data_IF_713590261542
#
_entry.id   IF_713590261542
#
_cell.length_a   1.000
_cell.length_b   1.000
_cell.length_c   1.000
_cell.angle_alpha   90.00
_cell.angle_beta   90.00
_cell.angle_gamma   90.00
#
_symmetry.space_group_name_H-M   'P 1'
#
loop_
_entity.id
_entity.type
_entity.pdbx_description
1 polymer ?
#
# COMPACT_ATOMS: atom_id res chain seq x y z
N UNK A 1 4.31 -48.20 48.21
CA UNK A 1 4.83 -46.59 47.76
C UNK A 1 5.54 -46.57 46.47
N UNK A 2 4.38 -45.58 45.36
CA UNK A 2 3.94 -44.18 45.82
C UNK A 2 4.44 -43.50 44.52
N UNK A 3 3.48 -43.02 43.88
CA UNK A 3 3.58 -41.75 42.64
C UNK A 3 4.69 -42.21 41.44
N UNK A 4 3.85 -41.70 40.14
CA UNK A 4 3.12 -41.44 39.39
C UNK A 4 2.81 -41.92 38.39
N UNK A 5 1.40 -41.76 37.97
CA UNK A 5 1.13 -41.26 36.30
C UNK A 5 1.43 -40.13 35.90
N UNK A 6 1.53 -40.23 34.64
CA UNK A 6 1.44 -38.99 33.70
C UNK A 6 2.55 -39.18 32.40
N UNK A 7 2.14 -38.63 31.64
CA UNK A 7 2.64 -38.83 30.16
C UNK A 7 2.28 -40.10 29.19
N UNK A 8 2.00 -40.66 27.79
CA UNK A 8 1.95 -39.27 27.04
C UNK A 8 0.15 -39.83 26.14
N UNK A 9 -0.35 -39.01 26.82
CA UNK A 9 -1.83 -39.12 25.79
C UNK A 9 -1.39 -38.00 24.82
N UNK A 10 -0.88 -37.50 23.72
CA UNK A 10 -0.89 -36.34 23.20
C UNK A 10 -0.09 -36.09 21.73
N UNK A 11 -0.75 -37.45 20.90
CA UNK A 11 -0.84 -37.08 19.35
C UNK A 11 -2.12 -37.80 19.43
N UNK A 12 -2.85 -37.03 18.66
CA UNK A 12 -4.12 -37.10 17.99
C UNK A 12 -4.75 -35.59 18.09
N UNK A 13 -4.43 -34.48 17.57
CA UNK A 13 -4.93 -33.46 16.65
C UNK A 13 -4.43 -32.64 15.70
N UNK A 14 -4.39 -33.68 14.84
CA UNK A 14 -4.05 -32.73 13.40
C UNK A 14 -5.25 -33.07 12.37
N UNK A 15 -5.30 -31.91 11.37
CA UNK A 15 -6.37 -32.13 10.52
C UNK A 15 -7.63 -31.42 10.94
N UNK A 16 -7.60 -30.61 11.40
CA UNK A 16 -8.67 -29.53 10.95
C UNK A 16 -8.28 -28.54 10.13
N UNK A 17 -8.23 -28.62 8.54
CA UNK A 17 -7.70 -27.34 7.34
C UNK A 17 -8.89 -26.76 7.37
N UNK A 18 -9.66 -25.80 8.40
CA UNK A 18 -10.27 -24.96 7.70
C UNK A 18 -10.38 -24.10 7.13
N UNK A 19 -9.90 -23.93 5.84
CA UNK A 19 -9.95 -22.74 5.25
C UNK A 19 -11.61 -21.72 5.40
N UNK A 20 -11.64 -21.54 6.33
CA UNK A 20 -12.79 -20.72 6.91
C UNK A 20 -12.10 -19.24 6.58
N UNK A 21 -11.48 -18.88 5.56
CA UNK A 21 -10.96 -17.60 5.16
C UNK A 21 -11.46 -16.61 6.34
N UNK A 22 -11.03 -16.02 7.12
CA UNK A 22 -11.16 -15.53 8.26
C UNK A 22 -12.12 -13.85 7.74
N UNK A 23 -13.11 -14.25 8.55
CA UNK A 23 -14.34 -13.22 8.76
C UNK A 23 -14.05 -12.63 9.84
N UNK A 24 -14.04 -11.38 10.26
CA UNK A 24 -14.03 -10.55 11.56
C UNK A 24 -14.97 -10.36 11.75
N UNK A 25 -15.27 -10.45 13.48
CA UNK A 25 -16.35 -9.98 13.95
C UNK A 25 -17.47 -9.11 13.81
N UNK A 26 -18.45 -9.46 13.41
CA UNK A 26 -19.83 -8.27 13.22
C UNK A 26 -20.57 -7.96 14.54
N UNK A 27 -20.35 -8.92 15.64
CA UNK A 27 -20.80 -7.99 17.29
C UNK A 27 -20.08 -7.12 17.48
N UNK A 28 -20.82 -6.32 18.21
CA UNK A 28 -19.96 -4.82 18.45
C UNK A 28 -19.10 -4.83 19.32
N UNK A 29 -19.46 -5.29 20.53
CA UNK A 29 -18.19 -5.42 21.75
C UNK A 29 -17.08 -6.10 21.68
N UNK A 30 -17.06 -7.28 20.95
CA UNK A 30 -16.14 -7.77 20.38
C UNK A 30 -15.09 -7.33 19.26
N UNK A 31 -15.92 -6.32 18.46
CA UNK A 31 -15.47 -4.93 17.56
C UNK A 31 -14.75 -4.60 18.68
N UNK A 32 -15.20 -4.07 19.53
CA UNK A 32 -14.52 -2.95 19.99
C UNK A 32 -13.67 -3.14 20.86
N UNK A 33 -13.24 -4.16 21.16
CA UNK A 33 -12.17 -5.28 21.77
C UNK A 33 -11.06 -5.01 20.64
N UNK A 34 -11.41 -5.89 19.47
CA UNK A 34 -10.59 -5.68 18.32
C UNK A 34 -9.95 -4.24 18.19
N UNK A 35 -11.06 -3.32 17.87
CA UNK A 35 -10.59 -1.79 17.71
C UNK A 35 -9.37 -1.18 18.61
N UNK A 36 -9.62 -1.70 19.82
CA UNK A 36 -8.38 -1.37 20.96
C UNK A 36 -7.01 -2.26 20.43
N UNK A 37 -7.38 -2.86 20.07
CA UNK A 37 -5.70 -4.21 19.88
C UNK A 37 -5.16 -3.36 18.45
N UNK A 38 -6.20 -2.90 17.81
CA UNK A 38 -5.61 -2.69 16.25
C UNK A 38 -5.08 -1.24 16.35
N UNK A 39 -5.50 -0.42 17.36
CA UNK A 39 -5.00 1.44 17.59
C UNK A 39 -3.71 0.54 17.94
N UNK A 40 -3.49 0.20 18.87
CA UNK A 40 -2.04 -0.11 19.51
C UNK A 40 -1.54 -1.04 18.76
N UNK A 41 -1.73 -1.84 17.58
CA UNK A 41 -0.65 -2.60 17.18
C UNK A 41 -0.33 -1.43 15.79
N UNK A 42 -1.54 -0.61 15.92
CA UNK A 42 -0.90 0.50 14.15
C UNK A 42 -0.94 1.86 15.00
N UNK A 43 -0.04 1.76 15.90
CA UNK A 43 0.24 3.34 16.75
C UNK A 43 -1.15 4.15 16.68
N UNK A 44 -2.19 4.15 16.60
CA UNK A 44 -3.14 4.99 16.47
C UNK A 44 -3.68 5.83 17.92
N UNK A 45 -3.35 7.25 18.05
CA UNK A 45 -3.79 7.96 18.68
C UNK A 45 -5.09 9.34 18.22
N UNK A 46 -6.02 9.96 19.48
CA UNK A 46 -7.29 10.06 18.90
C UNK A 46 -7.40 11.61 19.90
N UNK A 47 -7.84 12.35 19.25
CA UNK A 47 -7.92 13.79 20.31
C UNK A 47 -9.62 13.36 20.76
N UNK A 48 -9.50 12.99 21.96
CA UNK A 48 -10.91 12.50 22.80
C UNK A 48 -11.67 11.44 22.64
N UNK A 49 -12.59 11.31 23.51
CA UNK A 49 -13.89 10.27 22.71
C UNK A 49 -14.53 10.33 22.02
N UNK A 50 -15.04 11.73 21.76
CA UNK A 50 -15.82 12.13 20.05
C UNK A 50 -15.03 11.56 19.19
N UNK A 51 -13.62 11.83 18.81
CA UNK A 51 -12.96 11.36 17.38
C UNK A 51 -12.40 9.96 17.40
N UNK A 52 -12.36 9.43 18.64
CA UNK A 52 -12.36 7.79 19.09
C UNK A 52 -13.69 6.83 18.80
N UNK A 53 -15.15 7.55 18.78
CA UNK A 53 -15.76 7.05 18.62
C UNK A 53 -16.27 7.31 17.25
N UNK A 54 -15.94 7.95 16.85
CA UNK A 54 -16.03 8.23 15.20
C UNK A 54 -15.44 7.31 14.11
N UNK A 55 -13.93 7.28 14.93
CA UNK A 55 -12.87 6.25 14.46
C UNK A 55 -13.92 4.83 14.71
N UNK A 56 -14.00 4.58 15.10
CA UNK A 56 -14.88 3.16 15.54
C UNK A 56 -15.57 2.64 14.75
N UNK A 57 -16.73 3.99 14.41
CA UNK A 57 -17.57 3.85 13.75
C UNK A 57 -17.55 3.29 12.17
N UNK A 58 -16.55 3.69 11.77
CA UNK A 58 -15.59 3.44 10.42
C UNK A 58 -15.13 2.46 10.36
N UNK A 59 -14.06 1.97 11.27
CA UNK A 59 -13.50 0.89 11.69
C UNK A 59 -14.54 -0.30 11.51
N UNK A 60 -15.92 -0.21 12.21
CA UNK A 60 -16.72 -1.50 12.19
C UNK A 60 -17.46 -1.36 10.75
N UNK A 61 -17.31 -0.33 10.12
CA UNK A 61 -18.41 -0.05 8.48
C UNK A 61 -17.57 -0.91 7.78
N UNK A 62 -15.93 -0.58 8.22
CA UNK A 62 -14.88 -1.28 7.01
C UNK A 62 -14.42 -2.86 7.50
N UNK A 63 -14.99 -3.28 8.67
CA UNK A 63 -15.21 -4.69 9.32
C UNK A 63 -16.25 -5.72 7.89
N UNK A 64 -17.17 -4.63 8.06
CA UNK A 64 -18.03 -5.40 7.26
C UNK A 64 -18.33 -5.36 6.03
N UNK A 65 -17.32 -4.45 5.64
CA UNK A 65 -17.03 -4.36 3.72
C UNK A 65 -16.03 -5.13 3.61
N UNK A 66 -15.02 -5.40 4.60
CA UNK A 66 -14.19 -6.44 4.12
C UNK A 66 -14.87 -8.03 4.32
N UNK A 67 -15.41 -8.12 5.09
CA UNK A 67 -16.87 -9.83 5.11
C UNK A 67 -17.04 -9.46 4.36
N UNK A 68 -17.61 -8.59 3.47
CA UNK A 68 -18.35 -8.47 2.38
C UNK A 68 -17.75 -9.35 1.50
N UNK A 69 -16.92 -8.27 1.03
CA UNK A 69 -15.65 -8.73 -0.13
C UNK A 69 -14.83 -10.75 0.18
N UNK A 70 -14.92 -10.61 1.24
CA UNK A 70 -14.38 -11.84 1.50
C UNK A 70 -15.08 -13.07 0.95
N UNK A 71 -16.32 -13.10 1.50
CA UNK A 71 -17.46 -13.81 1.39
C UNK A 71 -17.42 -13.88 -0.49
N UNK A 72 -17.37 -12.80 -1.17
CA UNK A 72 -17.73 -12.68 -2.65
C UNK A 72 -16.28 -13.14 -3.55
N UNK A 73 -15.13 -12.88 -3.26
CA UNK A 73 -13.49 -13.28 -3.78
C UNK A 73 -13.46 -14.53 -3.43
N UNK A 74 -13.85 -15.15 -2.28
CA UNK A 74 -12.69 -16.68 -1.83
C UNK A 74 -13.16 -17.29 -2.46
N UNK A 75 -12.06 -18.19 -3.04
CA UNK A 75 -10.50 -18.04 -2.02
C UNK A 75 -9.62 -17.40 -3.18
N UNK A 76 -9.80 -16.89 -3.77
CA UNK A 76 -9.20 -16.34 -4.78
C UNK A 76 -8.62 -14.82 -4.40
N UNK A 77 -9.65 -14.27 -3.33
CA UNK A 77 -8.74 -12.84 -2.77
C UNK A 77 -9.07 -12.78 -1.19
N UNK A 78 -8.02 -11.98 -0.61
CA UNK A 78 -8.46 -11.86 1.11
C UNK A 78 -7.77 -10.36 1.36
N UNK A 79 -9.05 -10.11 1.85
CA UNK A 79 -8.85 -8.63 2.58
C UNK A 79 -8.91 -8.87 3.95
N UNK A 80 -8.10 -7.42 4.07
CA UNK A 80 -7.76 -7.45 5.70
C UNK A 80 -7.46 -6.21 6.41
N UNK A 81 -7.77 -6.15 7.59
CA UNK A 81 -7.50 -4.94 8.51
C UNK A 81 -6.43 -4.33 7.90
N UNK A 82 -6.01 -2.85 7.07
CA UNK A 82 -4.70 -2.07 7.55
C UNK A 82 -4.72 -0.80 8.39
N UNK A 83 -3.30 -0.18 8.52
CA UNK A 83 -3.70 0.95 9.01
C UNK A 83 -4.19 2.32 8.51
N UNK A 84 -5.37 2.05 7.78
CA UNK A 84 -6.03 3.00 7.58
C UNK A 84 -7.25 2.33 7.76
N UNK A 85 -7.79 1.24 7.99
CA UNK A 85 -8.72 0.47 8.62
C UNK A 85 -9.80 1.38 9.23
N UNK A 86 -9.10 2.48 10.07
CA UNK A 86 -9.74 3.57 10.97
C UNK A 86 -10.62 4.94 9.63
N UNK A 87 -10.52 4.69 8.52
CA UNK A 87 -10.66 5.81 7.46
C UNK A 87 -11.81 5.50 6.54
N UNK A 88 -12.87 6.48 6.07
CA UNK A 88 -13.72 6.49 5.45
C UNK A 88 -13.12 6.28 3.82
N UNK A 89 -13.80 5.83 2.78
CA UNK A 89 -13.33 6.12 1.60
C UNK A 89 -12.66 7.53 1.36
N UNK A 90 -14.16 8.52 1.27
CA UNK A 90 -13.68 9.90 1.23
C UNK A 90 -12.76 10.71 1.98
N UNK A 91 -12.07 9.93 3.16
CA UNK A 91 -11.05 10.78 3.99
C UNK A 91 -9.91 10.46 3.53
N UNK A 92 -9.56 9.05 3.11
CA UNK A 92 -8.83 8.03 2.54
C UNK A 92 -8.26 9.41 1.12
N UNK A 93 -9.02 9.36 0.48
CA UNK A 93 -9.33 9.87 -0.66
C UNK A 93 -8.41 11.40 -0.44
N UNK A 94 -9.06 12.39 0.34
CA UNK A 94 -8.42 13.52 0.98
C UNK A 94 -7.29 13.73 1.53
N UNK A 95 -6.77 12.37 2.59
CA UNK A 95 -6.01 12.51 2.99
C UNK A 95 -4.43 12.20 2.68
N UNK A 96 -4.71 10.68 1.91
CA UNK A 96 -3.74 9.82 1.45
C UNK A 96 -3.39 9.87 0.17
N UNK A 97 -4.54 10.08 -1.02
CA UNK A 97 -4.04 10.37 -2.15
C UNK A 97 -3.72 11.57 -2.96
N UNK A 98 -3.08 12.03 -4.03
CA UNK A 98 -3.00 13.02 -4.66
C UNK A 98 -4.60 13.70 -4.80
N UNK A 99 -4.14 15.31 -5.19
CA UNK A 99 -5.50 15.82 -5.24
C UNK A 99 -5.99 15.88 -7.02
N UNK A 100 -7.13 15.77 -6.94
CA UNK A 100 -7.58 15.63 -8.55
C UNK A 100 -6.79 16.18 -9.47
N UNK A 101 -6.34 15.56 -10.45
CA UNK A 101 -5.48 16.64 -11.42
C UNK A 101 -5.57 16.34 -12.86
N UNK A 102 -5.79 17.12 -13.78
CA UNK A 102 -5.70 16.78 -15.12
C UNK A 102 -4.37 16.12 -15.15
N UNK A 103 -4.40 14.89 -16.10
CA UNK A 103 -3.23 14.71 -16.54
C UNK A 103 -2.36 15.56 -17.75
N UNK A 104 -1.06 15.71 -17.51
CA UNK A 104 -0.04 16.38 -18.64
C UNK A 104 -0.31 16.06 -20.01
N UNK A 105 -0.56 17.17 -21.04
CA UNK A 105 -0.69 16.89 -22.62
C UNK A 105 0.32 16.26 -22.68
N UNK A 106 1.02 14.86 -23.22
CA UNK A 106 1.75 14.52 -23.63
C UNK A 106 2.45 14.33 -25.75
N UNK A 107 3.14 14.92 -25.67
CA UNK A 107 3.83 14.53 -27.07
C UNK A 107 4.06 13.18 -26.95
N UNK A 108 3.20 12.58 -28.47
CA UNK A 108 3.11 10.99 -28.52
C UNK A 108 4.21 10.44 -29.44
N UNK A 109 5.41 11.52 -28.99
CA UNK A 109 6.37 11.04 -29.63
C UNK A 109 7.10 10.05 -29.07
N UNK A 110 7.19 9.64 -27.77
CA UNK A 110 7.95 8.65 -26.28
C UNK A 110 6.96 7.29 -26.33
N UNK A 111 6.05 7.38 -27.18
CA UNK A 111 5.78 5.56 -27.29
C UNK A 111 6.36 4.90 -27.47
N UNK A 112 7.45 3.67 -27.51
CA UNK A 112 7.98 2.79 -28.51
C UNK A 112 6.99 1.67 -28.46
N UNK A 113 6.75 1.18 -29.46
CA UNK A 113 5.76 0.46 -29.65
C UNK A 113 6.83 -0.91 -29.71
N UNK A 114 5.80 -1.84 -28.83
CA UNK A 114 7.07 -3.21 -28.80
C UNK A 114 7.44 -3.57 -30.11
N UNK A 115 8.51 -4.25 -30.02
CA UNK A 115 9.07 -5.19 -31.23
C UNK A 115 7.68 -6.39 -31.07
N UNK A 116 7.65 -6.99 -32.54
CA UNK A 116 7.11 -8.10 -32.57
C UNK A 116 7.82 -9.43 -32.49
N UNK A 117 7.46 -10.41 -31.84
CA UNK A 117 7.95 -11.29 -32.23
C UNK A 117 9.31 -12.79 -31.26
N UNK A 118 8.93 -11.58 -30.04
CA UNK A 118 9.40 -12.14 -29.24
C UNK A 118 8.42 -13.18 -27.68
N UNK A 119 9.21 -14.15 -27.22
CA UNK A 119 8.69 -14.59 -26.17
C UNK A 119 8.61 -14.37 -24.76
N UNK A 120 7.71 -13.65 -24.48
CA UNK A 120 7.21 -13.71 -23.02
C UNK A 120 7.09 -14.95 -22.14
N UNK A 121 7.75 -14.74 -20.93
CA UNK A 121 7.19 -16.24 -20.29
C UNK A 121 6.21 -15.80 -19.83
N UNK A 122 5.91 -16.93 -19.11
CA UNK A 122 4.39 -17.35 -18.41
C UNK A 122 4.09 -16.39 -17.11
N UNK A 123 5.19 -15.92 -16.33
CA UNK A 123 5.36 -15.28 -15.30
C UNK A 123 7.19 -14.77 -14.98
N UNK A 124 6.97 -13.71 -14.48
CA UNK A 124 8.04 -12.68 -14.65
C UNK A 124 7.81 -11.99 -12.85
N UNK A 125 9.33 -11.66 -12.79
CA UNK A 125 8.98 -10.88 -10.56
C UNK A 125 10.65 -10.33 -11.49
N UNK A 126 10.81 -9.25 -10.70
CA UNK A 126 11.99 -8.43 -10.39
C UNK A 126 12.35 -8.18 -9.07
N UNK A 127 12.00 -9.01 -8.04
CA UNK A 127 12.34 -8.97 -6.74
C UNK A 127 13.27 -10.13 -6.16
N UNK A 128 13.13 -11.42 -6.98
CA UNK A 128 14.01 -12.31 -7.04
C UNK A 128 15.16 -11.89 -7.41
N UNK A 129 15.73 -10.95 -8.35
CA UNK A 129 16.80 -10.43 -9.04
C UNK A 129 17.32 -9.24 -8.26
N UNK A 130 16.94 -8.84 -7.67
CA UNK A 130 17.43 -8.15 -6.62
C UNK A 130 17.98 -6.68 -6.96
N UNK A 131 16.39 -6.00 -7.87
CA UNK A 131 16.54 -4.45 -8.13
C UNK A 131 15.11 -4.21 -7.80
N UNK A 132 15.50 -4.58 -6.64
CA UNK A 132 13.63 -3.93 -6.19
C UNK A 132 14.18 -3.59 -4.59
N UNK A 133 14.23 -2.73 -3.91
CA UNK A 133 14.21 -1.88 -2.45
C UNK A 133 12.81 -2.37 -1.91
N UNK A 134 13.28 -2.58 -0.53
CA UNK A 134 11.94 -2.43 0.69
C UNK A 134 10.85 -1.85 -0.09
N UNK A 135 9.61 -2.29 0.56
CA UNK A 135 8.61 -1.43 0.64
C UNK A 135 8.78 -0.12 1.32
N UNK A 136 8.43 1.04 0.89
CA UNK A 136 8.70 2.24 1.36
C UNK A 136 6.99 2.76 1.80
N UNK A 137 6.85 3.78 2.27
CA UNK A 137 6.04 4.32 3.48
C UNK A 137 5.47 5.82 2.95
N UNK A 138 4.94 6.51 2.39
CA UNK A 138 4.22 7.82 1.77
C UNK A 138 3.80 8.76 3.06
N UNK A 139 3.17 7.96 4.20
CA UNK A 139 2.85 8.36 5.05
C UNK A 139 1.11 9.30 4.68
N UNK A 140 1.07 10.06 5.32
CA UNK A 140 -0.30 11.14 4.79
C UNK A 140 -0.22 11.94 4.19
N UNK A 141 0.40 11.91 2.95
CA UNK A 141 1.05 12.95 1.83
C UNK A 141 1.00 12.31 0.36
N UNK A 142 0.21 13.44 -0.32
CA UNK A 142 -0.19 12.71 -1.84
C UNK A 142 1.18 12.49 -2.90
N UNK A 143 2.17 11.97 -2.39
CA UNK A 143 3.12 11.93 -2.90
C UNK A 143 3.69 10.62 -3.59
N UNK A 144 2.80 9.53 -4.11
CA UNK A 144 2.85 8.19 -4.44
C UNK A 144 3.07 8.37 -6.07
N UNK A 145 3.54 9.65 -6.40
CA UNK A 145 3.93 10.12 -8.23
C UNK A 145 5.30 9.95 -7.77
N UNK A 146 5.84 10.71 -6.68
CA UNK A 146 7.71 10.48 -6.49
C UNK A 146 7.81 8.68 -5.63
N UNK A 147 6.96 8.44 -5.19
CA UNK A 147 7.49 7.42 -4.88
C UNK A 147 7.63 6.11 -6.20
N UNK A 148 6.98 6.37 -6.95
CA UNK A 148 6.65 5.57 -8.26
C UNK A 148 7.52 5.86 -9.30
N UNK A 149 8.12 7.44 -9.35
CA UNK A 149 9.02 7.35 -10.13
C UNK A 149 10.78 7.16 -9.71
N UNK A 150 11.14 7.60 -8.40
CA UNK A 150 12.06 7.15 -7.27
C UNK A 150 12.46 5.52 -7.02
N UNK A 151 11.19 4.17 -6.94
CA UNK A 151 11.38 3.23 -7.27
C UNK A 151 11.34 2.83 -8.33
N UNK A 152 11.31 3.07 -9.61
CA UNK A 152 11.76 2.85 -10.94
C UNK A 152 12.73 3.01 -11.40
N UNK A 153 13.11 4.16 -11.01
CA UNK A 153 15.28 4.74 -11.32
C UNK A 153 15.92 3.70 -9.92
N UNK A 154 15.17 3.37 -9.19
CA UNK A 154 16.37 2.25 -8.30
C UNK A 154 16.71 1.12 -9.00
N UNK A 155 15.26 0.90 -9.31
CA UNK A 155 15.56 -0.68 -10.26
C UNK A 155 16.30 -0.80 -11.83
N UNK A 156 15.99 0.35 -12.23
CA UNK A 156 16.82 1.05 -13.45
C UNK A 156 17.95 1.06 -13.26
N UNK A 157 18.62 1.67 -12.25
CA UNK A 157 20.02 1.85 -11.92
C UNK A 157 20.89 0.25 -11.73
N UNK A 158 20.13 -0.16 -10.94
CA UNK A 158 20.25 -1.61 -10.33
C UNK A 158 20.49 -2.52 -11.89
N UNK A 159 19.74 -2.45 -12.52
CA UNK A 159 19.82 -3.51 -13.75
C UNK A 159 20.91 -2.74 -14.71
N UNK A 160 21.35 -1.37 -14.54
CA UNK A 160 22.82 -1.03 -15.15
C UNK A 160 23.77 -1.70 -14.69
N UNK A 161 23.71 -1.96 -14.19
CA UNK A 161 25.16 -2.84 -12.88
C UNK A 161 25.46 -2.36 -12.24
N UNK A 162 24.59 -1.40 -11.75
CA UNK A 162 24.94 -0.69 -10.57
C UNK A 162 24.67 -1.35 -8.97
N UNK A 163 25.07 -0.88 -7.81
CA UNK A 163 24.45 -1.25 -6.67
C UNK A 163 23.15 -0.89 -6.45
N UNK A 164 22.45 -1.80 -5.84
CA UNK A 164 20.84 -1.45 -5.75
C UNK A 164 20.73 -0.16 -4.40
N UNK A 165 20.42 0.71 -4.75
CA UNK A 165 20.60 1.88 -3.85
C UNK A 165 19.09 2.41 -3.26
N UNK A 166 18.77 3.20 -1.67
CA UNK A 166 17.95 3.87 -1.70
C UNK A 166 18.01 5.19 -2.01
N UNK A 167 17.28 5.80 -2.97
CA UNK A 167 17.14 7.36 -3.35
C UNK A 167 15.87 8.47 -2.50
N UNK A 168 16.42 9.29 -2.16
CA UNK A 168 15.59 10.28 -1.97
C UNK A 168 14.60 10.88 -2.25
N UNK A 169 13.42 10.04 -1.88
CA UNK A 169 11.94 10.72 -2.10
C UNK A 169 11.63 11.79 -2.26
N UNK A 170 12.04 12.38 -1.09
CA UNK A 170 12.09 14.12 -0.30
C UNK A 170 12.63 14.68 -1.66
N UNK A 171 13.71 14.77 -2.25
CA UNK A 171 14.03 15.68 -3.23
C UNK A 171 13.11 15.83 -4.08
N UNK A 172 12.83 14.71 -4.31
CA UNK A 172 11.50 14.85 -5.62
C UNK A 172 10.30 15.66 -5.56
N UNK A 173 10.02 15.05 -4.07
CA UNK A 173 8.58 15.88 -3.64
C UNK A 173 9.10 17.24 -3.27
N UNK A 174 10.30 18.20 -2.96
CA UNK A 174 10.83 19.63 -2.10
C UNK A 174 11.07 20.00 -3.89
N UNK A 175 11.56 19.32 -4.62
CA UNK A 175 12.48 20.30 -5.51
C UNK A 175 12.15 19.77 -7.16
N UNK A 176 11.17 18.77 -7.53
CA UNK A 176 10.10 18.98 -8.23
C UNK A 176 9.49 20.40 -8.71
N UNK A 177 9.94 20.95 -9.81
CA UNK A 177 9.53 22.14 -10.02
C UNK A 177 8.91 22.02 -11.44
N UNK A 178 8.85 21.46 -12.12
CA UNK A 178 8.58 20.79 -13.50
C UNK A 178 7.20 21.05 -13.68
N UNK A 179 6.94 22.11 -14.77
CA UNK A 179 5.22 22.13 -15.00
C UNK A 179 4.90 21.82 -16.24
N UNK A 180 3.53 21.52 -16.06
CA UNK A 180 2.75 21.46 -17.37
C UNK A 180 2.59 22.15 -18.28
N UNK A 181 3.50 22.11 -18.81
CA UNK A 181 3.24 23.57 -20.36
C UNK A 181 2.88 23.81 -20.69
N UNK A 182 1.27 23.04 -20.81
CA UNK A 182 0.04 23.73 -20.82
C UNK A 182 -0.80 24.37 -20.03
N UNK A 183 -0.99 23.77 -18.68
CA UNK A 183 -1.32 24.32 -17.45
C UNK A 183 -0.51 25.05 -16.15
N UNK A 184 0.82 25.41 -16.54
CA UNK A 184 1.34 25.97 -15.61
C UNK A 184 1.25 25.85 -14.17
N UNK A 185 1.69 24.40 -13.58
CA UNK A 185 0.96 24.03 -12.45
C UNK A 185 2.10 22.77 -12.41
N UNK A 186 3.06 23.55 -11.58
CA UNK A 186 4.07 22.56 -11.10
C UNK A 186 4.25 21.07 -10.24
N UNK A 187 4.62 19.97 -10.42
CA UNK A 187 4.42 18.95 -9.72
C UNK A 187 5.72 19.29 -8.52
N UNK A 188 5.26 20.14 -7.87
CA UNK A 188 5.68 20.36 -6.42
C UNK A 188 4.72 19.93 -5.21
N UNK A 189 5.39 18.90 -4.01
CA UNK A 189 4.74 18.79 -2.90
C UNK A 189 3.69 17.89 -2.92
N UNK A 190 3.24 17.26 -1.42
CA UNK A 190 2.25 16.80 -0.92
C UNK A 190 0.91 16.36 -1.47
N UNK A 191 0.55 17.74 -2.42
CA UNK A 191 -0.64 17.42 -3.02
C UNK A 191 -0.50 17.07 -4.15
N UNK A 192 0.59 15.98 -4.99
CA UNK A 192 0.05 15.44 -6.37
C UNK A 192 1.22 15.80 -7.25
N UNK A 193 2.08 15.09 -8.28
CA UNK A 193 2.45 15.39 -9.02
C UNK A 193 2.29 13.94 -10.20
N UNK A 194 3.03 13.90 -11.31
CA UNK A 194 3.25 13.11 -12.17
C UNK A 194 4.41 12.85 -12.71
N UNK A 195 4.64 11.16 -12.37
CA UNK A 195 6.00 10.73 -12.67
C UNK A 195 6.18 11.06 -14.16
N UNK A 196 5.91 11.43 -14.55
CA UNK A 196 6.78 11.49 -15.81
C UNK A 196 7.52 13.04 -15.69
N UNK A 197 6.89 13.85 -15.31
CA UNK A 197 7.54 15.18 -15.25
C UNK A 197 8.19 15.41 -14.35
N UNK A 198 8.81 14.25 -13.16
CA UNK A 198 9.46 14.06 -12.47
C UNK A 198 10.63 12.97 -12.86
N UNK A 199 10.11 12.36 -14.07
CA UNK A 199 11.46 12.10 -14.81
C UNK A 199 12.00 13.12 -15.43
N UNK A 200 11.44 14.08 -15.77
CA UNK A 200 12.21 15.33 -16.54
C UNK A 200 12.91 16.17 -15.96
N UNK A 201 12.52 16.51 -14.52
CA UNK A 201 13.33 16.59 -13.25
C UNK A 201 14.38 16.43 -13.00
N UNK A 202 14.59 14.92 -13.07
CA UNK A 202 15.47 14.38 -12.38
C UNK A 202 16.93 14.69 -13.68
N UNK A 203 16.30 13.73 -14.92
CA UNK A 203 17.24 14.15 -16.25
C UNK A 203 17.89 15.68 -16.35
N UNK A 204 17.60 16.67 -16.30
CA UNK A 204 17.90 17.57 -15.59
C UNK A 204 19.04 18.34 -14.43
N UNK A 205 19.02 17.63 -13.61
CA UNK A 205 19.43 17.88 -12.74
C UNK A 205 21.03 17.20 -12.23
#
# INVERSE_FOLDING_TARGET
>A
MERSHESEIFILLWLVNITVGFLYTEDADLAKQLFQTWKLENGKEYNGVNEEQKRFDVFYDNIKTINKYNKMYQPQTTFALNKFADMSPSEFHRKILMSDRKPPTFENDRYIKGEKGFYLPDSFDWVPKNVVTSVKNQGAAGSCWAFSTIENIEGQWALSGQPLVNLSVEQVVDCDGFEDVTRKNADCGVFGGWPYLAYQYIMKT
#
